data_IF_995408956660
#
_entry.id   IF_995408956660
#
_cell.length_a   1.000
_cell.length_b   1.000
_cell.length_c   1.000
_cell.angle_alpha   90.00
_cell.angle_beta   90.00
_cell.angle_gamma   90.00
#
_symmetry.space_group_name_H-M   'P 1'
#
loop_
_entity.id
_entity.type
_entity.pdbx_description
1 polymer ?
#
# COMPACT_ATOMS: atom_id res chain seq x y z
N UNK A 1 -89.48 -20.79 18.28
CA UNK A 1 -88.48 -19.39 18.92
C UNK A 1 -87.45 -19.61 18.61
N UNK A 2 -87.22 -18.46 17.09
CA UNK A 2 -85.77 -18.33 16.26
C UNK A 2 -84.89 -18.01 16.97
N UNK A 3 -83.46 -18.93 17.00
CA UNK A 3 -82.52 -18.66 17.22
C UNK A 3 -81.47 -17.82 16.46
N UNK A 4 -80.95 -16.67 16.35
CA UNK A 4 -80.11 -16.11 15.53
C UNK A 4 -78.66 -16.60 15.32
N UNK A 5 -78.64 -17.29 14.49
CA UNK A 5 -76.51 -17.50 14.39
C UNK A 5 -75.95 -16.23 13.64
N UNK A 6 -75.07 -15.39 14.43
CA UNK A 6 -73.88 -14.28 14.61
C UNK A 6 -73.06 -15.15 13.80
N UNK A 7 -72.27 -14.99 12.66
CA UNK A 7 -71.48 -15.65 12.00
C UNK A 7 -70.40 -14.63 12.30
N UNK A 8 -69.24 -14.51 12.89
CA UNK A 8 -67.99 -13.81 12.90
C UNK A 8 -67.00 -14.09 11.73
N UNK A 9 -67.18 -12.82 10.95
CA UNK A 9 -66.31 -13.48 9.66
C UNK A 9 -64.41 -12.74 10.41
N UNK A 10 -63.64 -13.45 10.23
CA UNK A 10 -62.01 -13.20 10.63
C UNK A 10 -61.68 -12.94 9.25
N UNK A 11 -61.38 -11.35 8.73
CA UNK A 11 -60.47 -10.77 7.69
C UNK A 11 -59.02 -11.41 8.52
N UNK A 12 -58.20 -12.05 7.65
CA UNK A 12 -56.97 -11.83 7.69
C UNK A 12 -56.17 -11.64 6.92
N UNK A 13 -56.09 -10.53 7.43
CA UNK A 13 -54.60 -9.62 6.33
C UNK A 13 -53.51 -10.04 6.69
N UNK A 14 -53.23 -10.86 5.16
CA UNK A 14 -51.80 -11.05 4.77
C UNK A 14 -51.12 -10.14 4.71
N UNK A 15 -50.51 -9.94 5.78
CA UNK A 15 -48.98 -8.86 5.27
C UNK A 15 -47.73 -9.52 4.72
N UNK A 16 -47.95 -9.39 3.20
CA UNK A 16 -46.44 -9.80 2.36
C UNK A 16 -45.60 -8.36 2.34
N UNK A 17 -44.66 -9.23 3.39
CA UNK A 17 -43.21 -8.43 3.70
C UNK A 17 -42.33 -8.94 2.36
N UNK A 18 -42.38 -7.96 1.18
CA UNK A 18 -41.21 -7.64 0.12
C UNK A 18 -39.99 -7.39 1.08
N UNK A 19 -39.27 -8.80 1.32
CA UNK A 19 -37.82 -8.22 1.43
C UNK A 19 -36.88 -7.73 0.79
N UNK A 20 -36.58 -6.26 0.12
CA UNK A 20 -36.07 -5.80 -0.13
C UNK A 20 -34.44 -6.03 -0.12
N UNK A 21 -33.67 -7.26 -1.07
CA UNK A 21 -32.79 -7.53 -0.98
C UNK A 21 -32.13 -6.35 -1.56
N UNK A 22 -31.11 -5.47 -1.13
CA UNK A 22 -30.47 -4.52 -1.11
C UNK A 22 -29.00 -5.33 -1.74
N UNK A 23 -28.91 -5.37 -3.34
CA UNK A 23 -27.61 -6.16 -3.36
C UNK A 23 -26.67 -4.91 -3.51
N UNK A 24 -25.58 -5.70 -2.41
CA UNK A 24 -24.46 -4.82 -2.61
C UNK A 24 -23.59 -4.64 -3.33
N UNK A 25 -23.57 -3.38 -4.03
CA UNK A 25 -22.59 -4.02 -5.38
C UNK A 25 -21.44 -4.34 -5.27
N UNK A 26 -21.37 -5.47 -6.12
CA UNK A 26 -19.40 -6.66 -6.52
C UNK A 26 -18.85 -5.39 -6.18
N UNK A 27 -17.51 -5.58 -5.92
CA UNK A 27 -17.02 -4.34 -5.81
C UNK A 27 -16.51 -4.94 -7.58
N UNK A 28 -16.25 -3.48 -7.94
CA UNK A 28 -15.94 -3.51 -9.15
C UNK A 28 -14.17 -4.08 -9.74
N UNK A 29 -14.39 -4.73 -10.44
CA UNK A 29 -12.72 -5.63 -10.93
C UNK A 29 -12.24 -4.13 -10.45
N UNK A 30 -11.06 -4.29 -9.72
CA UNK A 30 -10.12 -3.52 -9.80
C UNK A 30 -9.04 -3.07 -11.53
N UNK A 31 -9.96 -1.85 -11.59
CA UNK A 31 -9.27 -1.71 -13.25
C UNK A 31 -8.13 -2.09 -13.08
N UNK A 32 -7.42 -2.53 -13.77
CA UNK A 32 -5.96 -3.06 -14.27
C UNK A 32 -5.24 -1.76 -14.87
N UNK A 33 -5.00 -0.75 -13.93
CA UNK A 33 -4.16 0.37 -14.61
C UNK A 33 -2.75 -0.07 -14.23
N UNK A 34 -2.53 0.15 -15.54
CA UNK A 34 -0.93 0.16 -15.64
C UNK A 34 0.22 0.89 -14.32
N UNK A 35 1.12 0.75 -14.63
CA UNK A 35 2.53 1.35 -13.86
C UNK A 35 3.24 2.62 -14.62
N UNK A 36 3.17 2.94 -14.07
CA UNK A 36 4.63 4.59 -14.56
C UNK A 36 5.86 4.26 -13.84
N UNK A 37 7.10 4.33 -14.20
CA UNK A 37 8.28 3.78 -13.65
C UNK A 37 9.21 5.14 -13.92
N UNK A 38 9.26 5.58 -12.64
CA UNK A 38 10.35 7.16 -12.93
C UNK A 38 11.98 6.63 -12.84
N UNK A 39 12.25 6.71 -14.12
CA UNK A 39 14.08 6.26 -13.88
C UNK A 39 14.96 7.61 -13.80
N UNK A 40 15.80 7.28 -12.55
CA UNK A 40 16.76 8.65 -12.62
C UNK A 40 17.95 8.00 -13.30
N UNK A 41 18.12 9.51 -13.21
CA UNK A 41 19.87 9.46 -13.79
C UNK A 41 20.88 8.75 -13.16
N UNK A 42 21.32 8.08 -11.70
CA UNK A 42 21.55 7.37 -11.07
C UNK A 42 21.10 6.31 -11.19
N UNK A 43 20.82 5.89 -11.77
CA UNK A 43 19.87 4.18 -12.39
C UNK A 43 18.57 3.98 -11.36
N UNK A 44 18.62 4.86 -10.52
CA UNK A 44 17.20 4.53 -9.59
C UNK A 44 16.19 4.23 -10.52
N UNK A 45 15.33 3.40 -10.01
CA UNK A 45 13.59 3.33 -10.44
C UNK A 45 12.57 3.30 -9.68
N UNK A 46 11.57 4.19 -9.54
CA UNK A 46 10.39 4.30 -8.95
C UNK A 46 9.07 3.69 -9.50
N UNK A 47 8.55 2.84 -9.08
CA UNK A 47 7.19 2.68 -9.33
C UNK A 47 6.08 3.20 -8.91
N UNK A 48 4.97 3.65 -9.75
CA UNK A 48 3.72 3.92 -9.60
C UNK A 48 2.53 3.43 -10.14
N UNK A 49 1.39 2.63 -9.16
CA UNK A 49 0.49 2.27 -9.56
C UNK A 49 -0.48 3.52 -10.60
N UNK A 50 -1.12 3.06 -11.41
CA UNK A 50 -1.74 4.20 -12.19
C UNK A 50 -3.49 4.56 -11.24
N UNK A 51 -3.65 2.94 -10.37
CA UNK A 51 -4.69 2.98 -10.11
C UNK A 51 -4.94 3.94 -8.62
N UNK A 52 -3.33 4.28 -7.93
CA UNK A 52 -3.61 5.02 -6.71
C UNK A 52 -2.86 6.49 -7.14
N UNK A 53 -2.91 6.78 -7.86
CA UNK A 53 -2.68 8.34 -8.81
C UNK A 53 -3.65 8.61 -9.39
N UNK A 54 -3.91 10.34 -8.99
CA UNK A 54 -4.77 11.33 -9.83
C UNK A 54 -4.01 12.07 -10.68
N UNK A 55 -2.67 12.05 -10.65
CA UNK A 55 -2.08 12.96 -11.88
C UNK A 55 -0.26 13.09 -11.02
N UNK A 56 0.24 13.84 -12.09
CA UNK A 56 1.85 13.85 -12.62
C UNK A 56 2.15 15.38 -12.94
N UNK A 57 2.40 15.97 -12.13
CA UNK A 57 2.86 17.28 -12.78
C UNK A 57 4.21 17.54 -12.75
N UNK A 58 4.65 17.64 -14.00
CA UNK A 58 5.52 17.85 -14.48
C UNK A 58 6.23 19.62 -14.73
N UNK A 59 5.69 20.06 -13.55
CA UNK A 59 6.27 21.60 -13.06
C UNK A 59 7.31 21.54 -11.91
N UNK A 60 8.14 22.07 -11.82
CA UNK A 60 9.06 22.23 -11.22
C UNK A 60 8.90 22.56 -9.78
N UNK A 61 9.16 21.86 -8.73
CA UNK A 61 9.23 20.55 -8.58
C UNK A 61 8.17 19.82 -9.37
N UNK A 62 8.69 18.28 -9.86
CA UNK A 62 7.56 17.19 -10.47
C UNK A 62 6.97 16.88 -9.12
N UNK A 63 5.54 16.48 -9.40
CA UNK A 63 4.91 16.48 -8.23
C UNK A 63 4.07 15.10 -8.70
N UNK A 64 3.74 14.03 -8.06
CA UNK A 64 3.08 12.91 -7.77
C UNK A 64 1.82 13.24 -6.74
N UNK A 65 0.77 13.25 -7.64
CA UNK A 65 -0.50 13.49 -6.72
C UNK A 65 -1.26 12.15 -6.69
N UNK A 66 -1.36 11.77 -5.53
CA UNK A 66 -2.28 10.08 -5.57
C UNK A 66 -3.35 10.90 -4.86
N UNK A 67 -4.47 9.34 -5.26
CA UNK A 67 -5.59 9.57 -4.85
C UNK A 67 -6.17 9.60 -3.01
N UNK A 68 -5.26 9.63 -2.01
CA UNK A 68 -5.85 10.14 -0.80
C UNK A 68 -5.26 11.50 -0.45
N UNK A 69 -4.68 12.17 -1.53
CA UNK A 69 -4.65 13.80 -1.43
C UNK A 69 -2.91 13.41 -0.86
N UNK A 70 -1.81 12.74 -0.80
CA UNK A 70 -0.67 12.96 -0.79
C UNK A 70 0.34 13.35 -2.09
N UNK A 71 1.05 14.20 -1.80
CA UNK A 71 1.79 14.54 -2.87
C UNK A 71 3.39 14.16 -2.89
N UNK A 72 3.78 13.38 -3.70
CA UNK A 72 5.01 13.25 -3.59
C UNK A 72 6.35 14.26 -4.59
N UNK A 73 7.47 15.12 -4.52
CA UNK A 73 7.65 15.86 -5.00
C UNK A 73 9.27 14.94 -5.61
N UNK A 74 9.60 14.93 -6.79
CA UNK A 74 10.63 14.46 -7.55
C UNK A 74 11.14 15.70 -8.26
N UNK A 75 12.40 15.87 -7.59
CA UNK A 75 13.63 16.76 -8.40
C UNK A 75 13.56 16.38 -10.14
N UNK A 76 13.13 17.35 -11.22
CA UNK A 76 12.86 16.90 -12.54
C UNK A 76 14.29 17.02 -12.88
N UNK A 77 15.50 17.52 -12.39
CA UNK A 77 16.71 17.13 -12.63
C UNK A 77 17.01 16.08 -12.96
N UNK A 78 16.50 15.34 -11.63
CA UNK A 78 16.88 13.49 -11.54
C UNK A 78 16.58 12.99 -12.45
N UNK A 79 15.28 13.16 -12.92
CA UNK A 79 14.98 12.36 -14.22
C UNK A 79 15.77 11.99 -15.22
N UNK A 80 15.72 10.53 -15.54
CA UNK A 80 16.45 10.49 -17.02
C UNK A 80 15.16 9.92 -18.10
N UNK A 81 13.94 9.51 -17.19
CA UNK A 81 13.10 8.49 -18.31
C UNK A 81 11.87 8.49 -17.88
N UNK A 82 10.90 8.37 -17.84
CA UNK A 82 9.42 7.68 -17.61
C UNK A 82 8.86 6.77 -18.55
N UNK A 83 8.68 5.54 -18.01
CA UNK A 83 8.09 4.67 -18.40
C UNK A 83 6.80 4.25 -18.14
N UNK A 84 5.77 4.14 -19.41
CA UNK A 84 4.41 3.17 -18.91
C UNK A 84 4.75 2.27 -19.49
N UNK A 85 3.98 0.83 -17.76
CA UNK A 85 4.10 -0.11 -18.09
C UNK A 85 2.28 -0.87 -18.10
N UNK A 86 2.37 -1.66 -19.27
CA UNK A 86 0.84 -2.74 -18.95
C UNK A 86 0.72 -3.27 -18.17
N UNK A 87 -0.49 -3.60 -17.32
CA UNK A 87 -0.98 -4.10 -16.58
C UNK A 87 -0.13 -5.25 -15.63
N UNK A 88 0.42 -6.33 -16.78
CA UNK A 88 0.71 -7.26 -16.32
C UNK A 88 1.84 -7.58 -15.26
N UNK A 89 2.77 -6.28 -15.29
CA UNK A 89 3.81 -6.51 -14.34
C UNK A 89 3.47 -5.86 -13.04
N UNK A 90 2.63 -5.02 -13.48
CA UNK A 90 2.08 -4.49 -11.59
C UNK A 90 1.10 -5.10 -10.75
N UNK A 91 0.39 -6.23 -11.57
CA UNK A 91 -0.92 -7.06 -10.85
C UNK A 91 -0.04 -8.19 -10.01
N UNK A 92 1.19 -8.82 -10.47
CA UNK A 92 2.39 -9.03 -9.62
C UNK A 92 3.42 -7.96 -8.41
N UNK A 93 3.50 -6.80 -8.68
CA UNK A 93 4.10 -6.12 -7.84
C UNK A 93 3.35 -5.74 -6.64
N UNK A 94 3.73 -5.73 -5.28
CA UNK A 94 2.77 -4.80 -4.28
C UNK A 94 2.85 -3.52 -4.56
N UNK A 95 1.70 -2.56 -4.66
CA UNK A 95 1.62 -1.66 -4.66
C UNK A 95 2.08 -0.37 -3.23
N UNK A 96 1.87 0.48 -3.25
CA UNK A 96 2.83 1.51 -2.20
C UNK A 96 1.36 1.28 -0.96
N UNK A 97 0.41 1.21 -0.93
CA UNK A 97 -0.74 0.94 0.09
C UNK A 97 -0.48 -0.44 0.77
N UNK A 98 0.05 -1.26 0.02
CA UNK A 98 0.32 -2.73 0.86
C UNK A 98 1.57 -2.60 1.68
N UNK A 99 2.26 -1.61 2.04
CA UNK A 99 3.82 -1.24 2.42
C UNK A 99 3.25 -0.20 3.57
N UNK A 100 2.19 0.36 3.55
CA UNK A 100 1.82 1.50 4.89
C UNK A 100 1.16 0.61 5.72
N UNK A 101 1.89 0.90 7.47
CA UNK A 101 1.76 0.66 8.50
C UNK A 101 2.98 0.37 9.12
N UNK A 102 2.34 -0.55 10.22
CA UNK A 102 3.40 -1.03 11.10
C UNK A 102 3.70 -2.52 10.83
N UNK A 103 5.07 -2.78 10.75
CA UNK A 103 5.83 -3.62 10.45
C UNK A 103 6.83 -4.22 11.43
N UNK A 104 6.35 -5.30 12.48
CA UNK A 104 7.26 -6.51 12.90
C UNK A 104 8.42 -7.01 12.23
N UNK A 105 10.01 -6.20 12.69
CA UNK A 105 11.14 -6.85 12.05
C UNK A 105 11.81 -7.58 12.74
N UNK A 106 13.44 -7.89 12.58
CA UNK A 106 14.21 -8.68 13.01
C UNK A 106 15.49 -7.63 13.20
N UNK A 107 16.31 -7.23 14.17
CA UNK A 107 17.50 -6.80 14.50
C UNK A 107 18.74 -7.55 13.61
N UNK A 108 18.65 -8.84 13.69
CA UNK A 108 19.15 -9.81 12.79
C UNK A 108 20.35 -10.78 14.20
N UNK A 109 20.09 -10.42 15.22
CA UNK A 109 20.72 -10.72 16.44
C UNK A 109 19.56 -11.77 17.37
N UNK A 110 18.41 -11.92 16.55
CA UNK A 110 17.51 -12.54 17.52
C UNK A 110 16.30 -11.67 18.16
N UNK A 111 16.56 -10.05 18.48
CA UNK A 111 15.81 -9.15 18.58
C UNK A 111 14.48 -9.09 17.38
N UNK A 112 13.96 -7.95 18.08
CA UNK A 112 12.52 -7.86 16.96
C UNK A 112 12.48 -5.98 17.08
N UNK A 113 11.97 -5.52 16.75
CA UNK A 113 11.88 -3.96 16.45
C UNK A 113 10.44 -3.57 15.67
N UNK A 114 10.46 -2.49 15.81
CA UNK A 114 8.72 -1.96 14.50
C UNK A 114 9.40 -0.90 13.80
N UNK A 115 8.82 -0.91 12.56
CA UNK A 115 8.96 0.08 11.34
C UNK A 115 7.68 0.31 11.55
N UNK A 116 7.47 1.46 10.92
CA UNK A 116 6.00 2.29 10.89
C UNK A 116 6.23 3.06 9.25
N UNK A 117 5.85 2.71 8.12
CA UNK A 117 5.72 3.74 7.29
C UNK A 117 4.35 4.13 6.68
N UNK A 118 4.58 5.56 7.13
CA UNK A 118 3.22 6.00 6.76
C UNK A 118 2.88 6.47 5.24
N UNK A 119 1.87 6.98 4.92
CA UNK A 119 1.40 7.47 3.73
C UNK A 119 2.12 8.39 3.06
N UNK A 120 2.41 9.17 3.94
CA UNK A 120 3.08 10.86 3.58
C UNK A 120 4.76 10.45 3.46
N UNK A 121 4.85 9.15 3.34
CA UNK A 121 6.26 8.93 3.08
C UNK A 121 7.46 8.78 4.33
N UNK A 122 6.85 10.01 5.17
CA UNK A 122 7.69 9.62 6.78
C UNK A 122 8.15 7.76 7.24
N UNK A 123 8.69 7.30 8.02
CA UNK A 123 9.16 6.42 8.23
C UNK A 123 9.81 6.44 9.59
N UNK A 124 9.40 5.60 10.95
CA UNK A 124 9.82 5.83 12.37
C UNK A 124 9.95 4.61 12.17
N UNK A 125 11.14 3.72 13.25
CA UNK A 125 11.83 2.58 14.03
C UNK A 125 11.97 3.21 15.67
N UNK A 126 11.07 1.46 16.35
CA UNK A 126 10.92 1.71 17.96
C UNK A 126 12.51 1.27 18.27
N UNK A 127 13.38 1.16 17.30
CA UNK A 127 14.54 0.50 18.24
C UNK A 127 15.32 2.43 17.86
N UNK A 128 16.08 2.58 19.06
CA UNK A 128 16.55 3.88 18.81
C UNK A 128 15.97 5.07 18.87
N UNK A 129 16.57 6.13 18.09
CA UNK A 129 15.17 7.26 17.69
C UNK A 129 15.09 7.72 16.03
N UNK A 130 15.53 6.85 15.46
CA UNK A 130 15.80 7.34 13.97
C UNK A 130 14.46 7.25 13.18
N UNK A 131 14.28 8.98 12.81
CA UNK A 131 13.26 9.26 11.81
C UNK A 131 13.90 8.82 10.24
N UNK A 132 13.33 8.44 8.69
CA UNK A 132 13.60 8.38 8.21
C UNK A 132 11.93 8.74 6.82
N UNK A 133 12.72 8.60 5.66
CA UNK A 133 12.01 8.57 4.67
C UNK A 133 11.95 7.47 3.92
N UNK A 134 10.77 6.64 3.46
CA UNK A 134 10.42 5.91 2.50
C UNK A 134 10.14 6.37 0.94
N UNK A 135 10.40 5.22 -0.05
CA UNK A 135 9.46 5.15 -1.25
C UNK A 135 9.23 3.83 -1.36
N UNK A 136 8.64 4.00 -2.21
CA UNK A 136 7.92 2.46 -3.69
C UNK A 136 8.85 2.12 -4.42
N UNK A 137 10.18 1.39 -4.68
CA UNK A 137 10.77 1.28 -6.09
C UNK A 137 10.75 -0.50 -6.45
N UNK A 138 10.62 -0.43 -7.85
CA UNK A 138 10.45 -2.04 -7.97
C UNK A 138 9.47 -2.87 -6.88
N UNK A 139 8.12 -2.35 -6.50
CA UNK A 139 7.51 -3.41 -5.55
C UNK A 139 7.97 -3.74 -4.29
N UNK A 140 9.16 -3.11 -3.48
CA UNK A 140 9.68 -3.22 -2.14
C UNK A 140 9.67 -1.68 -1.64
N UNK A 141 9.81 -1.70 -0.43
CA UNK A 141 9.97 -0.36 0.37
C UNK A 141 11.12 -0.36 0.73
N UNK A 142 11.62 0.89 0.16
CA UNK A 142 13.05 1.14 0.23
C UNK A 142 12.84 2.43 1.58
N UNK A 143 13.48 2.17 2.41
CA UNK A 143 13.78 3.46 3.65
C UNK A 143 15.06 4.15 3.55
N UNK A 144 15.34 5.44 4.08
CA UNK A 144 16.66 5.80 4.17
C UNK A 144 16.33 6.01 5.48
N UNK A 145 17.02 5.98 6.59
CA UNK A 145 17.76 6.68 8.21
C UNK A 145 18.02 7.90 8.20
N UNK A 146 18.10 8.64 9.27
CA UNK A 146 18.63 9.60 9.20
C UNK A 146 20.23 9.14 10.13
N UNK A 147 20.16 8.15 10.70
CA UNK A 147 21.71 7.38 10.88
C UNK A 147 22.25 7.22 10.01
N UNK A 148 22.04 6.97 8.96
CA UNK A 148 22.62 6.37 7.59
C UNK A 148 22.22 5.06 7.28
N UNK A 149 21.76 4.65 7.97
CA UNK A 149 20.96 2.93 7.47
C UNK A 149 20.02 3.05 6.44
N UNK A 150 20.05 1.83 6.09
CA UNK A 150 18.76 2.06 4.82
C UNK A 150 17.96 0.28 5.18
N UNK A 151 17.07 0.37 4.82
CA UNK A 151 16.00 -1.12 4.90
C UNK A 151 15.39 -0.95 3.36
N UNK A 152 15.24 -2.10 3.26
CA UNK A 152 14.32 -2.47 2.40
C UNK A 152 13.25 -3.21 2.91
N UNK A 153 12.27 -3.64 2.83
CA UNK A 153 10.90 -4.85 2.82
C UNK A 153 10.32 -5.11 1.81
N UNK A 154 10.90 -6.20 1.76
CA UNK A 154 10.18 -6.54 -0.12
C UNK A 154 9.65 -8.08 -0.02
N UNK A 155 8.31 -8.26 -0.98
CA UNK A 155 8.34 -9.53 -0.75
C UNK A 155 8.82 -10.82 -1.23
N UNK A 156 9.24 -11.78 -0.83
CA UNK A 156 9.77 -12.90 -0.85
C UNK A 156 9.32 -14.41 -0.89
N UNK A 157 8.88 -14.54 -2.17
CA UNK A 157 7.74 -15.63 -2.52
C UNK A 157 6.50 -15.54 -1.43
N UNK A 158 5.62 -16.24 -0.54
CA UNK A 158 4.69 -15.97 -0.31
C UNK A 158 5.08 -14.91 1.43
N UNK A 159 5.78 -14.55 1.75
CA UNK A 159 6.34 -13.70 2.70
C UNK A 159 7.20 -12.75 2.71
N UNK A 160 7.14 -11.66 3.55
CA UNK A 160 7.99 -10.29 3.43
C UNK A 160 9.25 -10.68 4.53
N UNK A 161 10.57 -9.69 4.26
CA UNK A 161 11.43 -10.02 4.52
C UNK A 161 12.05 -8.12 4.39
N UNK A 162 12.77 -7.94 5.80
CA UNK A 162 14.26 -6.57 6.01
C UNK A 162 14.77 -7.12 5.69
N UNK A 163 15.70 -6.38 4.36
CA UNK A 163 16.74 -6.13 4.07
C UNK A 163 17.69 -5.10 4.51
N UNK A 164 18.88 -4.95 5.51
CA UNK A 164 19.32 -3.75 6.33
C UNK A 164 20.65 -3.63 5.73
N UNK A 165 21.07 -2.74 4.91
CA UNK A 165 22.36 -1.95 4.86
C UNK A 165 22.86 -1.17 5.97
N UNK A 166 24.15 -1.22 5.76
CA UNK A 166 24.81 -0.08 7.04
C UNK A 166 25.04 1.24 6.43
N UNK A 167 25.55 2.17 6.95
CA UNK A 167 25.95 3.27 6.64
C UNK A 167 27.29 3.07 4.98
N UNK A 168 26.86 3.74 4.25
CA UNK A 168 27.70 3.84 3.15
C UNK A 168 27.91 2.74 2.04
N UNK A 169 26.63 1.78 2.36
CA UNK A 169 26.00 1.15 1.52
C UNK A 169 24.64 1.25 0.63
N UNK A 170 24.98 0.67 -0.53
CA UNK A 170 23.33 1.02 -1.38
C UNK A 170 22.36 -0.42 -1.11
N UNK A 171 21.05 -0.03 -1.83
CA UNK A 171 20.37 -1.10 -1.61
C UNK A 171 20.80 -2.14 -2.69
N UNK A 172 21.65 -1.75 -3.78
CA UNK A 172 22.72 -3.03 -4.97
C UNK A 172 23.69 -3.56 -3.87
N UNK A 173 24.03 -3.44 -2.98
CA UNK A 173 24.77 -3.95 -2.28
C UNK A 173 24.33 -5.11 -1.22
N UNK A 174 25.24 -5.94 -1.25
CA UNK A 174 25.62 -7.24 -0.45
C UNK A 174 24.50 -6.79 1.07
N UNK A 175 23.11 -7.04 1.59
CA UNK A 175 22.95 -6.80 3.12
C UNK A 175 23.80 -7.12 4.06
N UNK A 176 23.70 -5.84 4.90
CA UNK A 176 24.36 -6.44 6.41
C UNK A 176 23.33 -7.23 6.95
N UNK A 177 22.39 -7.66 7.00
CA UNK A 177 21.38 -8.75 7.55
C UNK A 177 19.97 -8.73 6.66
N UNK A 178 19.61 -10.03 7.07
CA UNK A 178 17.82 -10.21 6.66
C UNK A 178 17.36 -10.51 7.53
N UNK A 179 16.03 -10.01 7.89
CA UNK A 179 15.36 -11.12 8.57
C UNK A 179 13.76 -10.99 8.25
N UNK A 180 12.95 -11.83 9.01
CA UNK A 180 11.67 -11.71 8.34
C UNK A 180 10.94 -10.64 8.85
N UNK A 181 9.80 -9.59 8.04
CA UNK A 181 8.92 -8.90 7.87
C UNK A 181 7.44 -9.22 8.10
N UNK A 182 7.30 -8.69 9.11
CA UNK A 182 5.10 -9.00 9.07
C UNK A 182 4.28 -7.75 9.27
N UNK A 183 4.03 -7.54 8.27
CA UNK A 183 2.84 -6.32 8.63
C UNK A 183 1.68 -6.54 9.46
N UNK A 184 1.96 -5.66 11.02
CA UNK A 184 0.98 -6.19 11.68
C UNK A 184 0.01 -4.91 12.08
N UNK A 185 -0.26 -4.40 11.02
CA UNK A 185 -1.59 -3.40 11.23
C UNK A 185 -1.98 -2.98 9.73
N UNK A 186 -2.34 -4.78 9.06
CA UNK A 186 -2.59 -4.57 6.97
C UNK A 186 -3.78 -3.41 7.00
N UNK A 187 -4.17 -2.58 6.26
CA UNK A 187 -4.90 -2.17 6.00
C UNK A 187 -6.12 -2.92 5.50
N UNK A 188 -7.24 -3.24 5.36
CA UNK A 188 -8.18 -4.27 4.70
C UNK A 188 -8.03 -3.68 3.33
N UNK A 189 -7.85 -4.34 2.24
CA UNK A 189 -7.72 -4.43 0.94
C UNK A 189 -9.41 -4.02 0.26
#
# INVERSE_FOLDING_TARGET
MRGLIQVVGILGTVALSVAVVTATPAPSPADDHGSIVIIFKDGRRQSFAVGEITSIEFKAPTQVIYKDGHKEKIPAADIARIEFGSSELSSTMPGRAHFVGKWEVGEGNGGRFFITLDADGSAKKSLGSPHGTWTLVDGEARINWDDGWHDAIRKVGSKHEKFAYGPGKSFEDTPSNVTPARNTQPKPI
#
